data_IF_101698439020
#
_entry.id   IF_101698439020
#
_cell.length_a   1.000
_cell.length_b   1.000
_cell.length_c   1.000
_cell.angle_alpha   90.00
_cell.angle_beta   90.00
_cell.angle_gamma   90.00
#
_symmetry.space_group_name_H-M   'P 1'
#
loop_
_entity.id
_entity.type
_entity.pdbx_description
1 polymer ?
#
# COMPACT_ATOMS: atom_id res chain seq x y z
N UNK A 1 26.28 7.16 -3.77
CA UNK A 1 24.91 6.82 -3.20
C UNK A 1 25.18 5.77 -1.89
N UNK A 2 25.92 4.16 -1.97
CA UNK A 2 25.80 3.41 -0.72
C UNK A 2 26.29 4.28 0.46
N UNK A 3 27.41 5.39 0.26
CA UNK A 3 27.93 6.28 1.40
C UNK A 3 26.09 7.05 2.08
N UNK A 4 25.65 7.40 0.92
CA UNK A 4 24.44 7.78 1.47
C UNK A 4 22.96 7.25 2.15
N UNK A 5 22.89 6.62 0.92
CA UNK A 5 21.82 5.13 1.55
C UNK A 5 21.56 4.27 2.28
N UNK A 6 22.09 4.90 3.32
CA UNK A 6 21.88 3.67 4.35
C UNK A 6 20.93 2.95 4.75
N UNK A 7 20.91 2.20 5.98
CA UNK A 7 19.64 1.91 6.58
C UNK A 7 18.98 3.14 7.81
N UNK A 8 19.92 3.53 7.87
CA UNK A 8 18.94 5.08 8.79
C UNK A 8 18.61 5.92 7.56
N UNK A 9 19.45 6.54 6.68
CA UNK A 9 18.69 7.13 5.62
C UNK A 9 17.18 6.73 5.05
N UNK A 10 17.00 5.34 5.10
CA UNK A 10 15.89 4.30 4.58
C UNK A 10 14.78 4.58 5.62
N UNK A 11 14.99 4.53 6.96
CA UNK A 11 14.44 4.95 8.22
C UNK A 11 13.52 5.93 8.41
N UNK A 12 15.20 7.30 7.81
CA UNK A 12 13.88 8.24 7.54
C UNK A 12 13.28 9.27 6.76
N UNK A 13 13.26 8.26 5.97
CA UNK A 13 12.49 8.36 4.50
C UNK A 13 11.06 8.00 4.38
N UNK A 14 10.98 6.77 5.32
CA UNK A 14 9.79 6.34 5.94
C UNK A 14 9.46 6.67 6.94
N UNK A 15 9.75 7.58 7.86
CA UNK A 15 9.02 8.63 8.75
C UNK A 15 8.69 9.61 8.11
N UNK A 16 9.46 10.45 7.37
CA UNK A 16 8.49 11.07 6.56
C UNK A 16 7.76 11.08 5.60
N UNK A 17 7.84 9.56 5.12
CA UNK A 17 6.76 9.23 4.15
C UNK A 17 5.64 9.31 4.91
N UNK A 18 5.41 8.30 5.88
CA UNK A 18 4.52 8.45 6.92
C UNK A 18 3.48 9.86 7.54
N UNK A 19 4.62 10.96 7.64
CA UNK A 19 4.33 12.13 8.43
C UNK A 19 3.57 13.20 7.06
N UNK A 20 3.85 12.92 5.57
CA UNK A 20 3.65 13.79 4.88
C UNK A 20 2.08 13.10 3.70
N UNK A 21 1.56 11.99 4.50
CA UNK A 21 0.37 11.12 3.88
C UNK A 21 0.59 10.82 2.69
N UNK A 22 2.20 10.38 2.13
CA UNK A 22 2.75 9.54 1.81
C UNK A 22 2.26 8.78 0.56
N UNK A 23 2.27 8.31 -0.43
CA UNK A 23 1.61 7.43 -1.44
C UNK A 23 2.14 6.07 -0.62
N UNK A 24 1.22 4.87 -1.23
CA UNK A 24 1.36 3.34 -0.39
C UNK A 24 2.59 2.85 -2.39
N UNK A 25 2.60 3.58 -3.02
CA UNK A 25 3.51 3.27 -4.04
C UNK A 25 5.05 3.95 -3.34
N UNK A 26 5.09 4.65 -2.49
CA UNK A 26 6.52 5.01 -2.16
C UNK A 26 7.11 4.42 -1.41
N UNK A 27 6.24 3.37 -0.36
CA UNK A 27 7.11 1.95 0.25
C UNK A 27 7.38 0.73 -1.22
N UNK A 28 6.87 0.52 -1.72
CA UNK A 28 7.11 -0.67 -3.01
C UNK A 28 8.83 0.14 -3.62
N UNK A 29 8.94 1.66 -3.78
CA UNK A 29 9.64 2.25 -4.38
C UNK A 29 11.16 2.58 -3.29
N UNK A 30 10.76 2.48 -2.47
CA UNK A 30 11.73 2.19 -1.16
C UNK A 30 12.60 1.48 -0.92
N UNK A 31 11.65 0.01 -0.69
CA UNK A 31 12.09 -1.53 -0.74
C UNK A 31 13.02 -1.63 -1.96
N UNK A 32 12.46 -1.59 -3.09
CA UNK A 32 12.79 -1.67 -4.75
C UNK A 32 14.82 -1.30 -3.89
N UNK A 33 14.86 0.20 -3.86
CA UNK A 33 15.90 0.69 -3.70
C UNK A 33 16.70 0.06 -2.42
N UNK A 34 16.34 0.15 -1.45
CA UNK A 34 16.95 -0.78 -0.67
C UNK A 34 17.43 -1.84 -1.13
N UNK A 35 16.53 -2.83 -1.17
CA UNK A 35 17.29 -3.94 -1.52
C UNK A 35 18.07 -4.14 -2.89
N UNK A 36 18.65 -2.61 -3.83
CA UNK A 36 19.69 -3.04 -4.59
C UNK A 36 20.63 -2.19 -3.74
N UNK A 37 20.58 -1.72 -2.49
CA UNK A 37 22.17 -1.55 -1.73
C UNK A 37 22.28 -3.41 -1.18
N UNK A 38 21.38 -3.70 -0.57
CA UNK A 38 21.27 -5.28 0.14
C UNK A 38 20.72 -5.09 1.13
N UNK A 39 20.20 -4.28 1.76
CA UNK A 39 19.45 -3.58 2.86
C UNK A 39 17.58 -4.27 2.48
N UNK A 40 17.28 -4.92 3.61
CA UNK A 40 15.74 -5.30 3.75
C UNK A 40 14.99 -4.40 4.25
N UNK A 41 13.95 -3.36 3.43
CA UNK A 41 12.72 -2.78 4.60
C UNK A 41 11.92 -3.84 5.50
N UNK A 42 12.08 -3.77 6.57
CA UNK A 42 11.15 -4.36 7.88
C UNK A 42 9.89 -3.84 7.28
N UNK A 43 8.54 -4.40 7.38
CA UNK A 43 7.37 -4.17 7.51
C UNK A 43 6.57 -4.28 8.94
N UNK A 44 7.18 -5.20 9.89
CA UNK A 44 6.47 -4.52 10.95
C UNK A 44 7.40 -3.14 11.79
N UNK A 45 8.94 -3.08 11.27
CA UNK A 45 9.11 -1.73 11.76
C UNK A 45 8.51 -0.89 11.51
N UNK A 46 8.02 -0.75 9.81
CA UNK A 46 6.90 -0.14 9.27
C UNK A 46 5.84 0.60 9.62
N UNK A 47 5.43 -0.86 10.00
CA UNK A 47 4.24 -0.68 11.02
C UNK A 47 3.88 0.31 12.11
N UNK A 48 5.17 0.19 13.12
CA UNK A 48 5.77 0.72 14.57
C UNK A 48 5.88 2.29 13.89
N UNK A 49 6.54 2.49 12.87
CA UNK A 49 6.59 3.81 12.21
C UNK A 49 5.31 4.64 12.40
N UNK A 50 4.35 3.67 11.29
CA UNK A 50 3.25 3.86 11.28
C UNK A 50 1.76 4.56 12.82
N UNK A 51 2.47 3.64 13.49
CA UNK A 51 1.87 3.78 15.37
C UNK A 51 2.38 5.27 16.02
N UNK A 52 3.47 5.30 15.36
CA UNK A 52 4.61 6.54 16.14
C UNK A 52 4.42 7.70 15.62
N UNK A 53 4.19 7.92 14.34
CA UNK A 53 4.87 8.81 13.43
C UNK A 53 2.81 9.88 12.87
N UNK A 54 2.87 10.92 13.39
CA UNK A 54 1.24 11.33 12.90
C UNK A 54 1.81 11.79 11.92
N UNK A 55 0.14 12.27 10.89
CA UNK A 55 0.06 13.22 9.63
C UNK A 55 0.49 14.46 10.35
N UNK A 56 1.27 15.07 9.82
CA UNK A 56 1.61 15.90 9.92
C UNK A 56 1.16 17.75 8.46
N UNK A 57 1.61 17.12 7.44
CA UNK A 57 1.04 17.56 6.51
C UNK A 57 0.14 17.69 6.06
N UNK A 58 -0.99 19.25 5.91
CA UNK A 58 -2.23 19.30 5.45
C UNK A 58 -2.33 19.32 3.74
N UNK A 59 -2.27 18.03 3.25
CA UNK A 59 -2.18 18.32 2.02
C UNK A 59 -3.42 17.31 1.47
N UNK A 60 -4.17 17.71 0.15
CA UNK A 60 -4.95 16.58 -0.51
C UNK A 60 -4.05 15.22 -0.88
N UNK A 61 -4.30 14.06 -0.27
CA UNK A 61 -5.81 13.34 -0.51
C UNK A 61 -6.25 13.63 1.08
N UNK A 62 -5.48 13.81 2.25
CA UNK A 62 -5.36 13.92 3.21
C UNK A 62 -5.80 15.23 4.20
N UNK A 63 -5.71 16.16 3.62
CA UNK A 63 -6.12 17.69 3.75
C UNK A 63 -6.57 18.70 2.71
N UNK A 64 -6.34 19.94 3.22
CA UNK A 64 -7.06 20.53 1.93
C UNK A 64 -6.10 21.10 0.94
N UNK A 65 -4.79 21.10 1.23
CA UNK A 65 -4.12 22.32 0.59
C UNK A 65 -2.94 21.42 -0.54
N UNK A 66 -2.41 21.95 -1.73
CA UNK A 66 -1.56 21.80 -2.64
C UNK A 66 -0.15 22.02 -2.01
N UNK A 67 0.86 21.03 -2.92
CA UNK A 67 2.33 20.85 -3.20
C UNK A 67 2.65 22.82 -2.89
N UNK A 68 2.72 23.33 -3.73
CA UNK A 68 2.90 25.18 -3.80
C UNK A 68 2.51 25.42 -2.44
N UNK A 69 1.27 25.32 -1.30
CA UNK A 69 1.29 25.70 -0.30
C UNK A 69 2.35 25.02 0.81
N UNK A 70 2.69 23.48 0.80
CA UNK A 70 3.50 23.01 1.42
C UNK A 70 5.05 23.58 1.05
N UNK A 71 5.21 23.67 0.03
CA UNK A 71 6.60 24.99 -0.38
C UNK A 71 6.47 25.99 0.01
N UNK A 72 5.43 26.72 0.02
CA UNK A 72 5.54 28.16 0.87
C UNK A 72 5.31 27.70 2.37
N UNK A 73 4.99 26.85 3.13
CA UNK A 73 4.84 27.02 3.86
C UNK A 73 6.76 26.26 4.89
N UNK A 74 7.46 26.52 3.58
CA UNK A 74 9.12 25.99 4.77
C UNK A 74 9.39 24.59 3.61
N UNK A 75 8.68 24.03 3.42
CA UNK A 75 8.60 22.78 2.88
C UNK A 75 9.25 21.07 3.90
N UNK A 76 10.29 20.49 2.85
CA UNK A 76 10.17 18.85 3.92
C UNK A 76 11.60 19.80 4.86
N UNK A 77 12.55 20.40 5.08
CA UNK A 77 13.59 20.76 6.09
C UNK A 77 12.49 21.08 7.37
N UNK A 78 11.56 22.35 7.03
CA UNK A 78 9.97 22.53 8.43
C UNK A 78 9.71 21.44 8.63
N UNK A 79 9.37 20.46 7.88
CA UNK A 79 8.60 19.32 8.46
C UNK A 79 9.48 18.25 9.39
N UNK A 80 10.90 18.25 8.81
CA UNK A 80 11.72 17.72 9.64
C UNK A 80 12.17 18.56 11.00
N UNK A 81 12.05 19.61 10.98
CA UNK A 81 12.18 20.13 12.46
C UNK A 81 10.98 19.64 13.30
N UNK A 82 9.78 18.99 12.76
CA UNK A 82 8.52 18.23 13.44
C UNK A 82 8.99 17.19 13.91
N UNK A 83 9.95 17.03 13.54
CA UNK A 83 10.55 15.30 13.17
C UNK A 83 11.56 14.73 13.76
N UNK A 84 12.15 15.86 14.51
CA UNK A 84 13.40 15.59 14.85
C UNK A 84 14.16 14.58 15.68
N UNK A 85 13.35 14.37 16.95
CA UNK A 85 13.36 13.01 17.55
C UNK A 85 13.35 11.50 16.97
N UNK A 86 12.55 11.64 15.84
CA UNK A 86 12.17 10.08 15.05
C UNK A 86 13.17 10.65 13.79
N UNK A 87 14.23 11.09 13.83
CA UNK A 87 14.89 11.02 12.52
C UNK A 87 16.52 10.95 12.67
N UNK A 88 17.30 10.33 12.21
CA UNK A 88 18.48 10.11 12.63
C UNK A 88 19.02 11.51 11.87
N UNK A 89 19.45 12.39 12.62
CA UNK A 89 20.25 13.64 12.25
C UNK A 89 21.23 13.29 11.84
N UNK A 90 22.35 12.36 12.25
CA UNK A 90 23.79 12.23 11.47
C UNK A 90 24.16 12.05 10.57
N UNK A 91 22.83 11.58 9.51
CA UNK A 91 22.71 10.87 8.26
C UNK A 91 23.41 11.89 7.19
N UNK A 92 24.40 11.37 6.58
CA UNK A 92 25.13 12.72 5.68
C UNK A 92 23.89 12.98 4.15
N UNK A 93 24.40 13.84 3.87
CA UNK A 93 23.66 14.51 2.24
C UNK A 93 24.31 14.64 1.07
N UNK A 94 23.82 14.48 0.15
CA UNK A 94 24.37 15.23 -0.65
C UNK A 94 25.43 16.42 -0.72
N UNK A 95 24.60 17.16 -0.41
CA UNK A 95 24.92 18.76 -0.28
C UNK A 95 26.61 18.23 0.93
N UNK A 96 26.71 17.75 1.24
CA UNK A 96 27.94 17.43 2.05
C UNK A 96 27.20 18.07 3.46
N UNK A 97 27.93 17.84 4.62
CA UNK A 97 27.20 17.88 6.16
C UNK A 97 26.42 16.83 6.25
N UNK A 98 25.00 16.97 7.25
CA UNK A 98 24.25 15.76 7.94
C UNK A 98 22.81 16.24 7.67
N UNK A 99 21.87 15.28 7.69
CA UNK A 99 20.66 16.02 7.69
C UNK A 99 20.40 17.05 8.93
N UNK A 100 21.18 17.04 9.98
CA UNK A 100 20.74 18.00 10.75
C UNK A 100 20.99 19.76 10.42
N UNK A 101 22.53 19.78 9.74
CA UNK A 101 22.67 20.73 8.52
C UNK A 101 21.60 21.68 7.65
N UNK A 102 20.94 19.99 7.01
CA UNK A 102 19.77 20.55 5.80
C UNK A 102 18.79 20.62 6.79
N UNK A 103 18.13 20.85 7.62
CA UNK A 103 17.22 20.78 8.74
C UNK A 103 17.55 22.27 9.48
N UNK A 104 18.59 22.66 9.64
CA UNK A 104 18.92 23.68 9.94
C UNK A 104 18.74 25.41 8.91
N UNK A 105 18.63 24.81 7.17
CA UNK A 105 17.94 25.89 6.15
C UNK A 105 16.82 25.67 6.69
N UNK A 106 15.61 25.38 7.07
CA UNK A 106 14.17 25.66 7.25
C UNK A 106 13.56 27.05 7.45
N UNK A 107 13.16 27.84 5.95
CA UNK A 107 12.69 28.91 6.72
C UNK A 107 11.46 29.30 7.56
N UNK A 108 11.55 30.28 8.53
CA UNK A 108 10.64 30.18 9.80
C UNK A 108 9.55 30.83 8.56
N UNK A 109 8.63 30.50 8.60
CA UNK A 109 7.56 31.03 7.84
C UNK A 109 6.21 31.74 8.70
N UNK A 110 6.24 32.27 9.60
CA UNK A 110 4.83 32.66 10.56
C UNK A 110 3.40 32.46 10.16
N UNK A 111 3.30 31.78 10.97
CA UNK A 111 1.53 31.97 10.82
C UNK A 111 1.09 30.75 9.94
N UNK A 112 1.87 30.13 9.47
CA UNK A 112 1.79 29.24 7.80
C UNK A 112 0.82 27.61 8.74
N UNK A 113 -0.44 27.13 8.21
CA UNK A 113 -1.08 25.90 8.76
C UNK A 113 -0.71 24.62 7.86
N UNK A 114 -0.02 25.04 7.28
CA UNK A 114 0.15 23.60 6.37
C UNK A 114 0.89 22.30 6.41
N UNK A 115 1.98 23.00 7.17
CA UNK A 115 2.60 22.22 7.99
C UNK A 115 2.44 22.12 9.60
N UNK A 116 1.27 21.15 10.45
CA UNK A 116 0.94 21.09 11.45
C UNK A 116 2.35 20.92 12.26
N UNK A 117 2.27 21.14 14.22
CA UNK A 117 3.26 20.87 15.10
C UNK A 117 2.42 20.13 15.80
N UNK A 118 3.86 18.34 15.86
CA UNK A 118 3.49 17.35 16.66
C UNK A 118 2.38 17.40 17.41
N UNK A 119 1.93 18.13 18.33
CA UNK A 119 1.38 18.61 19.18
C UNK A 119 -0.27 18.71 18.58
N UNK A 120 -0.13 19.10 17.53
CA UNK A 120 -1.97 19.32 16.81
C UNK A 120 -1.93 18.82 15.10
N UNK A 121 -1.37 17.78 15.07
CA UNK A 121 -1.18 16.90 13.89
C UNK A 121 -2.66 16.79 13.15
N UNK A 122 -2.20 16.33 11.54
CA UNK A 122 -3.35 16.07 11.11
C UNK A 122 -4.65 14.66 11.45
N UNK A 123 -3.17 13.97 11.52
CA UNK A 123 -4.25 12.45 12.17
C UNK A 123 -2.95 12.25 13.18
N UNK A 124 -3.54 11.72 14.37
CA UNK A 124 -2.38 11.40 15.49
C UNK A 124 -1.65 10.12 15.13
N UNK A 125 -1.81 9.84 14.02
CA UNK A 125 -1.39 8.31 14.24
C UNK A 125 -0.73 8.11 12.32
N UNK A 126 0.06 7.43 11.93
CA UNK A 126 0.81 7.62 10.58
C UNK A 126 -0.07 7.30 9.69
N UNK A 127 0.35 8.30 8.15
CA UNK A 127 -0.58 7.61 7.10
C UNK A 127 -1.24 6.15 6.53
N UNK A 128 0.24 4.96 6.83
CA UNK A 128 -0.32 3.79 6.76
C UNK A 128 0.30 2.80 7.45
N UNK A 129 -0.90 1.78 7.75
CA UNK A 129 -0.26 0.44 8.76
C UNK A 129 -0.30 -0.98 7.44
N UNK A 130 0.76 -1.35 8.03
CA UNK A 130 0.68 -3.00 7.59
C UNK A 130 -0.24 -3.87 7.97
N UNK A 131 -1.35 -4.68 7.24
CA UNK A 131 -2.06 -5.80 8.07
C UNK A 131 -1.48 -7.19 7.71
N UNK A 132 -1.97 -7.80 8.78
CA UNK A 132 -1.57 -9.50 8.42
C UNK A 132 -2.40 -10.09 8.87
N UNK A 133 -2.87 -11.53 8.30
CA UNK A 133 -3.64 -12.12 8.64
C UNK A 133 -3.47 -13.15 7.74
N UNK A 134 -4.84 -14.39 7.65
CA UNK A 134 -4.55 -15.77 6.44
C UNK A 134 -4.55 -15.20 5.07
N UNK A 135 -5.81 -13.71 4.79
CA UNK A 135 -5.40 -13.39 3.66
C UNK A 135 -4.34 -12.76 2.95
N UNK A 136 -3.50 -11.96 3.68
CA UNK A 136 -2.19 -11.60 3.52
C UNK A 136 -1.08 -12.04 3.98
N UNK A 137 -0.74 -13.35 4.16
CA UNK A 137 -0.02 -13.90 4.84
C UNK A 137 1.62 -12.97 4.80
N UNK A 138 2.00 -12.46 3.80
CA UNK A 138 3.53 -11.43 3.70
C UNK A 138 2.98 -10.20 4.20
N UNK A 139 1.58 -10.03 4.65
CA UNK A 139 1.18 -8.53 4.42
C UNK A 139 0.15 -7.74 3.39
N UNK A 140 -0.32 -6.61 3.33
CA UNK A 140 -0.79 -6.24 2.90
C UNK A 140 -1.00 -4.39 3.38
N UNK A 141 -0.72 -3.66 2.88
CA UNK A 141 -1.30 -1.85 2.91
C UNK A 141 -2.27 -1.29 2.62
N UNK A 142 -2.96 -0.69 4.25
CA UNK A 142 -3.76 0.42 4.14
C UNK A 142 -3.24 2.18 4.24
N UNK A 143 -3.94 2.80 3.85
CA UNK A 143 -3.33 3.94 3.41
C UNK A 143 -4.75 4.75 4.71
N UNK A 144 -4.34 4.34 6.28
CA UNK A 144 -5.53 4.19 7.13
C UNK A 144 -5.67 6.23 7.08
N UNK A 145 -4.86 6.85 7.24
CA UNK A 145 -5.16 8.62 7.02
C UNK A 145 -6.32 9.08 6.29
N UNK A 146 -6.79 7.84 5.06
CA UNK A 146 -7.27 8.64 3.91
C UNK A 146 -8.75 7.33 4.13
N UNK A 147 -8.53 6.65 4.90
CA UNK A 147 -9.78 5.82 5.69
C UNK A 147 -10.90 6.00 6.65
N UNK A 148 -12.01 5.71 5.91
CA UNK A 148 -13.49 6.07 6.53
C UNK A 148 -13.31 5.49 7.63
N UNK A 149 -13.91 6.27 8.98
CA UNK A 149 -13.16 5.71 10.54
C UNK A 149 -14.70 4.40 10.57
N UNK A 150 -15.86 4.43 10.30
CA UNK A 150 -16.49 3.77 10.12
C UNK A 150 -16.42 2.44 9.48
N UNK A 151 -15.56 2.15 8.56
CA UNK A 151 -14.93 0.83 7.68
C UNK A 151 -13.73 0.33 8.45
N UNK A 152 -13.26 1.12 9.47
CA UNK A 152 -11.57 0.71 9.65
C UNK A 152 -11.87 -0.54 10.80
N UNK A 153 -13.21 -1.04 11.30
CA UNK A 153 -13.33 -2.73 11.83
C UNK A 153 -14.85 -2.52 10.77
N UNK A 154 -14.46 -3.85 10.00
CA UNK A 154 -15.50 -4.26 9.22
C UNK A 154 -15.37 -5.51 8.92
N UNK A 155 -16.42 -6.24 8.87
CA UNK A 155 -16.53 -7.76 8.00
C UNK A 155 -18.25 -7.59 7.03
N UNK A 156 -17.47 -7.98 5.96
CA UNK A 156 -18.61 -8.08 4.96
C UNK A 156 -18.54 -8.94 3.81
N UNK A 157 -19.45 -9.34 3.20
CA UNK A 157 -19.62 -10.21 2.19
C UNK A 157 -18.75 -10.21 0.91
N UNK A 158 -17.91 -10.98 0.40
CA UNK A 158 -17.09 -10.76 -0.53
C UNK A 158 -17.60 -11.02 -2.05
N UNK A 159 -17.51 -9.71 -2.63
CA UNK A 159 -17.74 -9.59 -3.98
C UNK A 159 -16.90 -9.71 -5.10
N UNK A 160 -16.41 -10.56 -5.70
CA UNK A 160 -15.27 -11.00 -6.64
C UNK A 160 -14.99 -10.62 -7.95
N UNK A 161 -14.04 -9.79 -8.34
CA UNK A 161 -13.64 -9.18 -9.37
C UNK A 161 -12.61 -10.32 -10.09
N UNK A 162 -12.46 -10.87 -10.63
CA UNK A 162 -11.41 -11.92 -11.58
C UNK A 162 -9.81 -11.50 -12.19
N UNK A 163 -10.35 -10.09 -12.61
CA UNK A 163 -9.37 -9.44 -13.82
C UNK A 163 -9.56 -8.04 -13.58
N UNK A 164 -8.77 -6.99 -14.21
CA UNK A 164 -9.40 -5.67 -14.20
C UNK A 164 -10.08 -5.33 -15.26
N UNK A 165 -10.33 -6.41 -16.50
CA UNK A 165 -11.55 -6.52 -17.24
C UNK A 165 -12.64 -6.54 -17.01
N UNK A 166 -12.56 -8.18 -16.08
CA UNK A 166 -13.74 -8.85 -15.36
C UNK A 166 -14.63 -7.31 -14.49
N UNK A 167 -13.98 -6.80 -13.90
CA UNK A 167 -14.27 -5.59 -13.27
C UNK A 167 -14.89 -4.65 -14.14
N UNK A 168 -13.80 -3.99 -15.05
CA UNK A 168 -14.72 -2.88 -15.78
C UNK A 168 -15.81 -3.46 -16.27
N UNK A 169 -16.28 -4.80 -16.74
CA UNK A 169 -17.67 -5.04 -17.70
C UNK A 169 -18.60 -5.68 -16.72
N UNK A 170 -18.36 -6.17 -15.05
CA UNK A 170 -19.34 -6.02 -14.16
C UNK A 170 -19.76 -4.76 -13.11
N UNK A 171 -18.77 -3.81 -12.92
CA UNK A 171 -18.81 -3.28 -12.05
C UNK A 171 -20.12 -2.22 -11.40
N UNK A 172 -20.62 -1.72 -12.69
CA UNK A 172 -21.72 -1.03 -13.34
C UNK A 172 -23.09 -2.10 -13.44
N UNK A 173 -22.92 -3.51 -13.89
CA UNK A 173 -23.88 -3.71 -14.06
C UNK A 173 -25.18 -4.19 -13.07
N UNK A 174 -26.72 -3.17 -13.36
CA UNK A 174 -27.63 -3.32 -12.31
C UNK A 174 -27.73 -4.77 -11.21
N UNK A 175 -27.62 -5.72 -12.04
CA UNK A 175 -27.82 -7.09 -11.94
C UNK A 175 -26.45 -7.58 -11.25
N UNK A 176 -25.45 -6.64 -10.73
CA UNK A 176 -24.59 -7.37 -9.94
C UNK A 176 -24.92 -7.07 -8.45
N UNK A 177 -25.01 -8.35 -7.92
CA UNK A 177 -25.07 -9.18 -5.88
C UNK A 177 -24.14 -8.22 -5.35
N UNK A 178 -24.59 -6.60 -5.24
CA UNK A 178 -24.10 -6.15 -4.35
C UNK A 178 -24.26 -5.11 -3.28
N UNK A 179 -24.25 -4.94 -2.11
CA UNK A 179 -24.69 -4.09 -1.08
C UNK A 179 -23.99 -2.97 -0.32
N UNK A 180 -23.63 -1.84 0.18
CA UNK A 180 -23.34 -0.90 1.11
C UNK A 180 -22.29 -1.92 1.70
N UNK A 181 -22.14 -2.97 2.48
CA UNK A 181 -21.37 -3.58 3.19
C UNK A 181 -20.28 -4.64 2.82
N UNK A 182 -20.67 -4.70 1.76
CA UNK A 182 -20.23 -5.96 0.95
C UNK A 182 -18.48 -5.38 0.77
N UNK A 183 -17.62 -6.39 1.00
CA UNK A 183 -16.02 -6.21 0.53
C UNK A 183 -15.95 -6.24 -1.00
N UNK A 184 -15.57 -5.10 -1.60
CA UNK A 184 -14.96 -5.46 -2.92
C UNK A 184 -13.65 -6.34 -2.99
N UNK A 185 -13.54 -7.10 -4.14
CA UNK A 185 -12.45 -7.93 -3.82
C UNK A 185 -11.99 -8.19 -5.46
N UNK A 186 -11.19 -7.56 -5.70
CA UNK A 186 -9.84 -7.55 -7.07
C UNK A 186 -9.00 -8.76 -7.03
N UNK A 187 -8.97 -9.34 -7.89
CA UNK A 187 -7.81 -10.45 -7.92
C UNK A 187 -6.83 -10.47 -9.06
N UNK A 188 -5.96 -10.93 -9.68
CA UNK A 188 -4.95 -10.65 -10.70
C UNK A 188 -4.41 -9.71 -10.99
N UNK A 189 -4.40 -8.70 -10.39
CA UNK A 189 -3.86 -7.48 -10.47
C UNK A 189 -2.78 -7.06 -9.48
N UNK A 190 -2.04 -8.09 -9.21
CA UNK A 190 -0.92 -7.73 -9.11
C UNK A 190 0.36 -7.71 -10.08
N UNK A 191 1.96 -7.97 -9.28
CA UNK A 191 2.97 -7.91 -10.37
C UNK A 191 2.95 -9.12 -11.75
N UNK A 192 2.66 -10.02 -11.27
CA UNK A 192 2.43 -11.30 -12.02
C UNK A 192 0.97 -11.13 -13.05
N UNK A 193 -0.45 -11.23 -12.01
CA UNK A 193 -1.25 -11.43 -12.26
C UNK A 193 -1.41 -10.27 -13.88
N UNK A 194 -1.96 -9.12 -13.33
CA UNK A 194 -2.21 -8.01 -14.00
C UNK A 194 -1.38 -7.83 -15.73
N UNK A 195 -0.42 -8.08 -15.80
CA UNK A 195 0.81 -7.72 -15.04
C UNK A 195 0.81 -6.05 -14.70
N UNK A 196 2.51 -6.06 -14.42
CA UNK A 196 2.89 -4.84 -14.15
C UNK A 196 2.22 -4.12 -12.58
N UNK A 197 1.31 -4.97 -11.88
CA UNK A 197 0.40 -3.90 -10.57
C UNK A 197 -0.31 -2.72 -10.93
N UNK A 198 -0.51 -2.67 -11.89
CA UNK A 198 -1.21 -1.45 -12.34
C UNK A 198 -1.92 -0.49 -10.87
N UNK A 199 -2.42 0.80 -10.98
CA UNK A 199 -3.64 1.02 -10.30
C UNK A 199 -4.48 1.10 -9.94
N UNK A 200 -5.08 -0.41 -10.27
CA UNK A 200 -6.78 -0.89 -10.29
C UNK A 200 -7.14 -0.70 -9.03
N UNK A 201 -6.36 -0.49 -7.91
CA UNK A 201 -6.75 -0.82 -6.42
C UNK A 201 -7.65 0.17 -6.01
N UNK A 202 -7.57 0.98 -6.91
CA UNK A 202 -8.84 2.28 -6.38
C UNK A 202 -9.88 1.84 -7.10
N UNK A 203 -10.49 0.72 -6.75
CA UNK A 203 -12.06 0.21 -7.28
C UNK A 203 -13.49 1.11 -6.81
N UNK A 204 -13.54 1.57 -8.27
CA UNK A 204 -15.06 2.40 -8.47
C UNK A 204 -15.71 1.83 -7.42
N UNK A 205 -16.64 2.50 -6.88
CA UNK A 205 -18.18 2.00 -6.20
C UNK A 205 -19.00 1.95 -7.23
N UNK A 206 -19.76 1.01 -7.32
CA UNK A 206 -20.81 0.74 -8.02
C UNK A 206 -21.85 1.91 -8.57
N UNK A 207 -22.00 1.92 -9.35
CA UNK A 207 -22.73 3.40 -9.94
C UNK A 207 -24.36 3.56 -9.22
N UNK A 208 -24.63 2.10 -9.02
CA UNK A 208 -26.09 2.19 -8.31
C UNK A 208 -25.88 2.34 -6.69
N UNK A 209 -24.58 2.30 -6.18
CA UNK A 209 -24.80 2.30 -4.63
C UNK A 209 -23.83 3.69 -4.61
N UNK A 210 -23.23 4.34 -5.26
CA UNK A 210 -22.95 5.93 -5.69
C UNK A 210 -24.12 6.82 -5.51
N UNK A 211 -25.27 6.51 -6.48
CA UNK A 211 -26.60 7.06 -6.44
C UNK A 211 -27.44 7.37 -5.30
N UNK A 212 -27.35 6.28 -4.27
CA UNK A 212 -27.53 5.82 -3.33
C UNK A 212 -26.68 6.96 -1.98
N UNK A 213 -25.69 7.20 -2.53
CA UNK A 213 -25.09 8.37 -1.42
C UNK A 213 -24.44 7.07 -0.40
N UNK A 214 -24.26 5.94 -1.11
CA UNK A 214 -22.54 5.56 -0.35
C UNK A 214 -21.21 6.32 -0.94
N UNK A 215 -20.40 6.40 0.17
CA UNK A 215 -19.14 7.16 -0.37
C UNK A 215 -18.01 6.49 -0.35
N UNK A 216 -17.84 5.42 0.21
CA UNK A 216 -16.76 4.74 1.03
C UNK A 216 -16.99 3.07 1.29
N UNK A 217 -16.47 2.03 0.60
CA UNK A 217 -16.76 0.82 1.07
C UNK A 217 -15.70 0.19 1.36
N UNK A 218 -15.14 -1.00 1.39
CA UNK A 218 -13.91 -1.90 1.90
C UNK A 218 -13.69 -2.35 0.70
N UNK A 219 -12.62 -1.94 -0.42
CA UNK A 219 -12.10 -2.56 -1.14
C UNK A 219 -10.69 -3.33 -1.21
N UNK A 220 -10.37 -4.69 -1.54
CA UNK A 220 -9.21 -4.98 -1.69
C UNK A 220 -8.73 -5.67 -2.64
N UNK A 221 -7.08 -5.70 -2.89
CA UNK A 221 -6.94 -6.04 -4.05
C UNK A 221 -5.26 -6.40 -3.78
N UNK A 222 -4.51 -7.17 -4.45
CA UNK A 222 -3.14 -7.15 -5.19
C UNK A 222 -2.84 -5.88 -6.20
N UNK A 223 -3.57 -5.14 -5.92
CA UNK A 223 -2.76 -4.02 -6.92
C UNK A 223 -1.84 -2.80 -6.24
N UNK A 224 -2.20 -1.75 -6.98
CA UNK A 224 -1.39 -0.22 -6.53
C UNK A 224 -2.70 0.53 -6.47
N UNK A 225 -2.74 1.89 -5.85
CA UNK A 225 -3.57 3.08 -5.99
C UNK A 225 -2.49 4.42 -6.21
N UNK A 226 -3.55 5.01 -7.23
CA UNK A 226 -2.65 6.52 -7.38
C UNK A 226 -2.68 7.04 -5.53
N UNK A 227 -1.57 7.89 -5.34
CA UNK A 227 -1.20 8.75 -3.88
C UNK A 227 -2.58 9.31 -3.63
N UNK A 228 -3.37 9.54 -4.49
CA UNK A 228 -4.56 10.90 -4.22
C UNK A 228 -5.49 10.06 -3.80
N UNK A 229 -5.62 9.08 -4.00
CA UNK A 229 -6.95 8.38 -3.86
C UNK A 229 -7.37 8.10 -2.29
N UNK A 230 -8.59 8.35 -1.71
CA UNK A 230 -9.18 8.63 -0.58
C UNK A 230 -9.96 6.69 -0.50
N UNK A 231 -10.64 6.59 0.95
CA UNK A 231 -11.26 5.61 1.06
C UNK A 231 -10.70 4.27 2.06
N UNK A 232 -11.43 3.55 1.62
CA UNK A 232 -11.35 2.24 2.82
C UNK A 232 -10.69 1.31 1.85
N UNK A 233 -9.50 1.06 1.73
CA UNK A 233 -8.35 0.41 0.54
C UNK A 233 -7.40 -0.80 1.01
N UNK A 234 -7.45 -1.69 0.86
CA UNK A 234 -6.14 -2.57 0.94
C UNK A 234 -5.74 -2.83 -0.09
N UNK A 235 -4.15 -3.00 -0.37
CA UNK A 235 -3.72 -3.12 -1.54
C UNK A 235 -2.38 -3.79 -1.09
N UNK A 236 -1.84 -4.29 -2.03
CA UNK A 236 -0.14 -4.88 -2.01
C UNK A 236 -0.61 -6.09 -1.21
N UNK A 237 -1.71 -7.08 -1.54
CA UNK A 237 -2.01 -8.00 -0.42
C UNK A 237 -1.09 -9.07 -0.96
N UNK A 238 0.18 -9.30 -0.33
CA UNK A 238 1.51 -10.56 -0.58
C UNK A 238 1.03 -11.74 -0.10
N UNK A 239 1.37 -12.76 -0.70
CA UNK A 239 1.69 -13.04 -2.10
C UNK A 239 0.42 -12.79 -2.49
N UNK A 240 0.64 -12.42 -4.36
CA UNK A 240 -0.41 -12.27 -4.88
C UNK A 240 -1.19 -13.33 -5.77
N UNK A 241 -2.80 -12.66 -5.83
CA UNK A 241 -3.07 -14.34 -6.02
C UNK A 241 -2.93 -15.08 -7.05
N UNK A 242 -1.95 -14.44 -8.48
CA UNK A 242 -1.28 -15.55 -9.59
C UNK A 242 -0.35 -15.54 -9.11
N UNK A 243 0.33 -15.56 -8.21
CA UNK A 243 1.08 -16.53 -7.29
C UNK A 243 1.29 -16.87 -6.30
N UNK A 244 -0.50 -17.34 -6.78
CA UNK A 244 -1.11 -18.83 -5.58
C UNK A 244 -1.13 -18.43 -3.77
N UNK A 245 -1.26 -16.51 -3.63
CA UNK A 245 -1.87 -16.22 -2.41
C UNK A 245 -3.06 -16.62 -2.45
N UNK A 246 -3.47 -16.32 -0.99
CA UNK A 246 -4.98 -16.79 -0.55
C UNK A 246 -6.03 -15.66 -1.26
N UNK A 247 -5.66 -14.66 -1.32
CA UNK A 247 -6.77 -13.45 -2.00
C UNK A 247 -7.32 -14.37 -3.83
N UNK A 248 -6.65 -15.49 -4.36
CA UNK A 248 -7.00 -16.44 -5.33
C UNK A 248 -7.76 -17.25 -4.99
N UNK A 249 -8.12 -17.63 -3.24
CA UNK A 249 -9.11 -18.40 -3.03
C UNK A 249 -10.38 -17.93 -2.68
N UNK A 250 -10.46 -16.71 -2.79
CA UNK A 250 -12.06 -16.12 -2.34
C UNK A 250 -12.95 -16.61 -3.18
N UNK A 251 -14.20 -16.56 -2.56
CA UNK A 251 -15.47 -16.50 -3.82
C UNK A 251 -16.54 -15.70 -3.31
N UNK A 252 -17.36 -15.61 -4.14
CA UNK A 252 -18.25 -14.48 -3.63
C UNK A 252 -19.02 -15.17 -2.67
N UNK A 253 -19.44 -14.24 -1.44
CA UNK A 253 -20.32 -14.83 -0.47
C UNK A 253 -19.61 -15.13 0.97
N UNK A 254 -18.32 -15.50 1.08
CA UNK A 254 -16.72 -15.21 1.73
C UNK A 254 -17.08 -14.21 2.42
N UNK A 255 -17.05 -14.67 4.08
CA UNK A 255 -17.22 -13.07 5.09
C UNK A 255 -15.50 -12.99 4.99
N UNK A 256 -15.04 -11.58 4.86
CA UNK A 256 -13.84 -11.16 5.13
C UNK A 256 -14.22 -9.55 6.05
N UNK A 257 -13.00 -9.71 7.22
CA UNK A 257 -13.06 -9.10 8.30
C UNK A 257 -11.49 -8.44 7.99
N UNK A 258 -11.67 -6.84 8.02
CA UNK A 258 -10.89 -5.84 8.32
C UNK A 258 -10.86 -5.30 9.54
N UNK A 259 -9.62 -5.10 10.10
CA UNK A 259 -9.59 -5.16 11.43
C UNK A 259 -8.05 -3.59 11.65
N UNK A 260 -8.06 -2.50 10.81
CA UNK A 260 -6.97 -1.79 11.14
C UNK A 260 -6.85 -1.96 12.78
N UNK A 261 -7.16 -1.41 13.42
CA UNK A 261 -6.70 -1.52 14.62
C UNK A 261 -5.77 -2.64 15.27
N UNK A 262 -6.25 -3.83 15.19
CA UNK A 262 -5.65 -5.40 15.55
C UNK A 262 -4.27 -5.29 14.36
N UNK A 263 -4.30 -4.87 13.27
CA UNK A 263 -3.51 -5.02 12.10
C UNK A 263 -3.94 -6.27 11.08
N UNK A 264 -5.43 -6.86 11.48
CA UNK A 264 -5.94 -7.82 10.56
C UNK A 264 -6.28 -7.02 9.70
N UNK A 265 -6.25 -8.85 8.76
CA UNK A 265 -7.05 -8.65 7.42
C UNK A 265 -7.56 -10.79 7.84
N UNK A 266 -8.59 -10.91 7.47
CA UNK A 266 -9.08 -12.15 7.15
C UNK A 266 -9.74 -12.59 7.10
N UNK A 267 -9.59 -13.51 5.92
CA UNK A 267 -10.83 -14.50 4.98
C UNK A 267 -10.99 -15.21 6.24
N UNK A 268 -12.93 -15.39 6.85
CA UNK A 268 -13.52 -16.01 7.66
C UNK A 268 -13.77 -17.56 7.10
N UNK A 269 -12.82 -18.35 6.68
CA UNK A 269 -13.29 -19.63 5.68
C UNK A 269 -12.39 -20.56 6.92
N UNK A 270 -12.82 -21.62 7.44
CA UNK A 270 -12.24 -22.13 7.87
C UNK A 270 -11.05 -23.10 7.09
N UNK A 271 -9.80 -23.52 7.97
CA UNK A 271 -8.60 -23.61 7.46
C UNK A 271 -8.61 -24.98 6.24
N UNK A 272 -9.84 -26.03 6.58
CA UNK A 272 -10.11 -27.11 5.93
C UNK A 272 -10.51 -27.16 4.73
N UNK A 273 -11.23 -26.16 4.65
CA UNK A 273 -11.79 -25.13 3.53
C UNK A 273 -10.96 -24.96 2.44
N UNK A 274 -10.05 -23.88 2.84
CA UNK A 274 -9.01 -23.08 2.48
C UNK A 274 -8.07 -24.64 1.58
N UNK A 275 -7.39 -25.30 2.63
CA UNK A 275 -6.66 -26.71 2.01
C UNK A 275 -7.70 -27.07 0.47
N UNK A 276 -8.68 -27.33 1.04
CA UNK A 276 -9.66 -27.57 0.40
C UNK A 276 -9.24 -27.02 -1.16
N UNK A 277 -9.91 -25.73 -1.54
CA UNK A 277 -9.91 -25.14 -2.61
C UNK A 277 -8.55 -24.65 -3.10
N UNK A 278 -7.41 -25.03 -2.42
CA UNK A 278 -6.18 -24.21 -2.43
C UNK A 278 -6.08 -26.16 -3.45
N UNK A 279 -6.13 -26.86 -3.06
CA UNK A 279 -6.13 -28.45 -3.65
C UNK A 279 -6.55 -28.46 -4.80
N UNK A 280 -7.68 -28.27 -4.87
CA UNK A 280 -9.05 -27.80 -5.70
C UNK A 280 -8.32 -27.12 -7.21
N UNK A 281 -7.93 -26.29 -6.93
CA UNK A 281 -6.71 -25.26 -7.54
C UNK A 281 -5.66 -25.69 -8.75
N UNK A 282 -5.20 -26.59 -8.14
CA UNK A 282 -3.88 -27.60 -8.24
C UNK A 282 -2.59 -26.24 -8.41
N UNK A 283 -2.27 -26.55 -9.35
CA UNK A 283 -0.87 -25.48 -10.17
C UNK A 283 -1.33 -25.00 -11.29
N UNK A 284 -3.09 -25.05 -11.68
CA UNK A 284 -4.03 -23.90 -12.94
C UNK A 284 -4.04 -22.34 -12.20
N UNK A 285 -3.30 -21.87 -13.68
CA UNK A 285 -3.70 -20.40 -12.78
C UNK A 285 -5.01 -19.86 -12.46
N UNK A 286 -4.92 -18.50 -11.65
CA UNK A 286 -6.28 -18.76 -11.03
C UNK A 286 -7.36 -17.80 -12.11
N UNK A 287 -8.61 -18.11 -11.90
CA UNK A 287 -9.30 -17.99 -12.88
C UNK A 287 -9.39 -16.17 -13.03
N UNK A 288 -9.49 -16.06 -14.42
CA UNK A 288 -9.46 -14.53 -14.80
C UNK A 288 -7.69 -14.18 -14.83
N UNK A 289 -6.99 -15.26 -14.80
CA UNK A 289 -5.49 -14.57 -15.19
C UNK A 289 -5.30 -14.44 -16.20
N UNK A 290 -4.16 -13.27 -16.76
CA UNK A 290 -3.58 -13.49 -18.27
C UNK A 290 -2.67 -14.63 -18.08
N UNK A 291 -2.59 -15.01 -19.63
CA UNK A 291 -1.95 -16.31 -20.15
C UNK A 291 -0.54 -16.22 -19.58
N UNK A 292 0.34 -17.27 -19.27
CA UNK A 292 2.18 -16.88 -19.19
C UNK A 292 2.48 -16.85 -20.78
N UNK A 293 3.37 -16.00 -20.62
CA UNK A 293 3.93 -15.59 -21.91
C UNK A 293 5.23 -15.84 -22.00
N UNK A 294 5.06 -16.58 -23.38
CA UNK A 294 6.44 -17.45 -23.36
C UNK A 294 7.66 -16.84 -23.82
N UNK A 295 7.60 -15.54 -24.56
CA UNK A 295 9.24 -15.20 -24.70
C UNK A 295 9.19 -13.75 -24.63
N UNK A 296 10.07 -12.77 -24.41
CA UNK A 296 10.12 -11.39 -24.56
C UNK A 296 10.08 -11.43 -23.29
N UNK A 297 10.00 -9.79 -23.38
CA UNK A 297 10.26 -8.85 -21.60
C UNK A 297 9.30 -9.49 -20.94
N UNK A 298 7.97 -9.92 -21.30
CA UNK A 298 6.62 -10.11 -21.00
C UNK A 298 6.83 -11.44 -20.08
N UNK A 299 7.57 -12.31 -20.76
CA UNK A 299 8.31 -13.59 -19.55
C UNK A 299 9.09 -13.54 -19.25
N UNK A 300 10.20 -12.39 -19.51
CA UNK A 300 11.43 -12.53 -18.28
C UNK A 300 10.69 -11.29 -17.12
N UNK A 301 10.08 -10.77 -17.38
CA UNK A 301 9.04 -9.78 -15.89
C UNK A 301 8.18 -11.35 -15.63
N UNK A 302 7.28 -11.89 -15.79
CA UNK A 302 6.80 -12.68 -15.17
C UNK A 302 7.40 -13.86 -14.20
N UNK A 303 8.49 -14.31 -14.94
CA UNK A 303 9.25 -14.93 -13.79
C UNK A 303 10.61 -14.52 -13.14
N UNK A 304 10.71 -13.55 -13.37
CA UNK A 304 11.90 -13.00 -12.43
C UNK A 304 11.68 -12.03 -11.33
N UNK A 305 9.88 -11.32 -11.80
CA UNK A 305 9.37 -10.28 -10.49
C UNK A 305 9.39 -10.36 -9.79
N UNK A 306 9.63 -10.24 -8.59
CA UNK A 306 9.25 -10.41 -7.25
C UNK A 306 8.16 -9.91 -6.50
N UNK A 307 7.77 -9.75 -5.67
CA UNK A 307 6.28 -9.94 -5.16
C UNK A 307 6.24 -8.12 -4.85
N UNK A 308 5.50 -6.85 -4.33
CA UNK A 308 4.99 -6.33 -3.44
C UNK A 308 5.76 -5.73 -2.46
N UNK A 309 5.76 -6.63 -1.41
CA UNK A 309 6.61 -6.87 0.12
C UNK A 309 8.25 -6.55 -0.52
N UNK A 310 8.47 -7.29 -1.15
CA UNK A 310 9.96 -6.82 -2.00
C UNK A 310 10.47 -6.03 -2.94
N UNK A 311 9.40 -5.20 -3.02
CA UNK A 311 9.64 -3.87 -4.11
C UNK A 311 9.65 -4.24 -5.18
N UNK A 312 8.63 -5.32 -5.83
CA UNK A 312 8.56 -5.13 -7.82
C UNK A 312 9.58 -5.55 -8.14
N UNK A 313 10.92 -5.28 -7.94
CA UNK A 313 12.13 -5.93 -8.35
C UNK A 313 12.41 -7.07 -8.94
N UNK A 314 13.29 -6.79 -9.59
CA UNK A 314 13.66 -8.39 -10.56
C UNK A 314 14.66 -9.08 -9.55
N UNK A 315 14.53 -10.75 -9.38
CA UNK A 315 15.09 -10.93 -8.40
C UNK A 315 16.96 -11.30 -8.56
N UNK A 316 17.18 -11.56 -10.37
CA UNK A 316 18.23 -11.14 -10.64
C UNK A 316 19.19 -10.11 -10.74
N UNK A 317 18.32 -8.55 -10.08
CA UNK A 317 18.91 -7.44 -10.08
C UNK A 317 19.32 -7.84 -8.68
N UNK A 318 18.81 -8.21 -7.46
CA UNK A 318 19.17 -7.87 -6.15
C UNK A 318 20.23 -8.80 -5.59
N UNK A 319 21.25 -7.94 -4.98
CA UNK A 319 22.71 -8.50 -4.97
C UNK A 319 22.52 -9.70 -3.82
N UNK A 320 23.28 -10.54 -3.92
CA UNK A 320 23.40 -11.90 -3.47
C UNK A 320 22.22 -13.04 -3.41
N UNK A 321 21.28 -12.41 -4.14
CA UNK A 321 19.89 -13.55 -4.05
C UNK A 321 20.27 -14.32 -5.66
N UNK A 322 20.09 -15.54 -5.28
CA UNK A 322 19.97 -16.54 -6.49
C UNK A 322 18.79 -16.28 -7.58
N UNK A 323 18.79 -16.37 -9.19
CA UNK A 323 17.68 -15.97 -9.57
C UNK A 323 16.67 -17.27 -8.94
N UNK A 324 14.97 -17.24 -9.03
CA UNK A 324 14.40 -17.87 -8.83
C UNK A 324 14.63 -19.06 -10.20
N UNK A 325 14.90 -20.59 -9.59
CA UNK A 325 14.72 -21.39 -10.73
C UNK A 325 13.49 -21.58 -11.67
#
# INVERSE_FOLDING_TARGET
PSALMSVASFRNALVVMQAIGGSTNGLIHLTAAAGRMGIKIDLDAFDQLGRDVPVLVDLKPSGDHYMEHFHWAGGVPRLMQELQDLLDLDTPTVMGGTLRDYMATAEDVPGQTVIRPRAAPIKAMGSMAVLQGNLAPRGAIIKQSAASPALMQHTGRAVVFESVEDLTLRIDDPALDVQADDVLVLRNAGPRGAPGMPEAGYLPIPRKLAMQGVKDMVRISDARMSGTAFGTIVLHIAPESAAGGPLGLVRNGDLITLDVAARRIELRVDDAELARRRDAAGSAPPAGAAPVPDRGYAALFHRSVLQADEGCDFDFLVPGRAPRA
#
